data_IF_426641570059
#
_entry.id   IF_426641570059
#
_cell.length_a   1.000
_cell.length_b   1.000
_cell.length_c   1.000
_cell.angle_alpha   90.00
_cell.angle_beta   90.00
_cell.angle_gamma   90.00
#
_symmetry.space_group_name_H-M   'P 1'
#
loop_
_entity.id
_entity.type
_entity.pdbx_description
1 polymer ?
#
# COMPACT_ATOMS: atom_id res chain seq x y z
N UNK A 1 -23.04 -10.40 -20.21
CA UNK A 1 -23.97 -10.60 -19.72
C UNK A 1 -23.45 -10.18 -18.42
N UNK A 2 -22.32 -10.88 -17.70
CA UNK A 2 -21.46 -10.26 -16.52
C UNK A 2 -21.46 -8.79 -16.97
N UNK A 3 -20.75 -7.96 -17.55
CA UNK A 3 -20.85 -7.31 -17.94
C UNK A 3 -21.98 -5.81 -17.63
N UNK A 4 -23.02 -5.96 -18.16
CA UNK A 4 -24.14 -5.55 -18.55
C UNK A 4 -24.42 -5.77 -16.80
N UNK A 5 -24.77 -6.69 -16.45
CA UNK A 5 -24.75 -6.74 -14.98
C UNK A 5 -24.28 -6.00 -13.68
N UNK A 6 -23.01 -5.89 -13.95
CA UNK A 6 -22.41 -4.79 -13.46
C UNK A 6 -22.45 -3.35 -13.82
N UNK A 7 -23.11 -3.24 -14.98
CA UNK A 7 -22.97 -1.87 -15.32
C UNK A 7 -24.46 -1.68 -14.96
N UNK A 8 -25.37 -2.00 -14.97
CA UNK A 8 -26.94 -1.78 -14.29
C UNK A 8 -26.94 -2.28 -12.34
N UNK A 9 -25.42 -2.28 -11.74
CA UNK A 9 -25.65 -3.00 -10.56
C UNK A 9 -26.48 -4.25 -10.24
N UNK A 10 -26.96 -4.68 -11.26
CA UNK A 10 -27.72 -6.25 -11.01
C UNK A 10 -27.31 -7.47 -10.03
N UNK A 11 -25.78 -7.10 -10.51
CA UNK A 11 -25.05 -8.00 -9.06
C UNK A 11 -25.47 -8.55 -7.84
N UNK A 12 -25.99 -9.80 -7.70
CA UNK A 12 -25.91 -9.67 -6.05
C UNK A 12 -24.96 -10.19 -5.73
N UNK A 13 -24.29 -10.83 -4.10
CA UNK A 13 -23.38 -11.60 -3.80
C UNK A 13 -23.46 -12.65 -3.62
N UNK A 14 -24.98 -13.21 -3.90
CA UNK A 14 -25.40 -14.81 -4.13
C UNK A 14 -25.36 -15.36 -5.28
N UNK A 15 -25.15 -14.50 -6.54
CA UNK A 15 -24.89 -14.43 -8.01
C UNK A 15 -23.47 -14.70 -7.89
N UNK A 16 -22.63 -14.31 -7.24
CA UNK A 16 -20.87 -14.54 -7.21
C UNK A 16 -20.24 -16.26 -6.89
N UNK A 17 -20.51 -17.34 -7.36
CA UNK A 17 -20.02 -18.48 -6.88
C UNK A 17 -19.24 -18.28 -5.67
N UNK A 18 -19.05 -18.10 -4.65
CA UNK A 18 -18.31 -18.75 -3.49
C UNK A 18 -17.20 -19.98 -3.26
N UNK A 19 -16.25 -19.35 -2.77
CA UNK A 19 -15.09 -20.34 -2.92
C UNK A 19 -14.06 -21.13 -3.54
N UNK A 20 -14.30 -20.36 -4.73
CA UNK A 20 -13.50 -20.82 -6.16
C UNK A 20 -12.60 -20.89 -6.37
N UNK A 21 -11.27 -20.72 -5.61
CA UNK A 21 -10.18 -20.48 -5.54
C UNK A 21 -9.29 -19.64 -6.63
N UNK A 22 -10.47 -18.90 -7.31
CA UNK A 22 -9.66 -17.71 -8.75
C UNK A 22 -9.82 -16.72 -8.43
N UNK A 23 -9.84 -16.37 -7.10
CA UNK A 23 -9.31 -14.76 -6.61
C UNK A 23 -8.12 -14.64 -6.04
N UNK A 24 -7.59 -15.57 -6.01
CA UNK A 24 -6.29 -15.52 -4.72
C UNK A 24 -5.25 -16.63 -4.96
N UNK A 25 -4.26 -16.43 -5.10
CA UNK A 25 -3.19 -17.79 -5.05
C UNK A 25 -3.20 -18.33 -3.34
N UNK A 26 -3.18 -19.40 -3.57
CA UNK A 26 -3.70 -20.36 -2.04
C UNK A 26 -2.69 -20.68 -1.56
N UNK A 27 -1.17 -20.83 -2.48
CA UNK A 27 -0.37 -21.24 -2.07
C UNK A 27 0.58 -20.03 -1.77
N UNK A 28 0.47 -18.98 -1.66
CA UNK A 28 1.34 -17.46 -1.53
C UNK A 28 1.92 -17.72 -0.35
N UNK A 29 1.48 -17.92 0.72
CA UNK A 29 2.18 -17.79 1.80
C UNK A 29 3.13 -18.88 1.89
N UNK A 30 3.49 -20.09 1.38
CA UNK A 30 4.40 -20.90 1.37
C UNK A 30 5.31 -20.40 0.54
N UNK A 31 4.72 -19.92 -0.36
CA UNK A 31 5.88 -18.79 -1.53
C UNK A 31 6.83 -17.88 -0.68
N UNK A 32 6.08 -17.10 -0.06
CA UNK A 32 6.39 -15.47 0.71
C UNK A 32 7.92 -15.86 1.65
N UNK A 33 7.53 -17.26 2.45
CA UNK A 33 8.60 -17.69 3.31
C UNK A 33 9.72 -18.42 2.46
N UNK A 34 9.56 -19.01 1.90
CA UNK A 34 10.93 -19.38 0.94
C UNK A 34 11.96 -18.48 0.32
N UNK A 35 12.09 -17.58 1.49
CA UNK A 35 12.70 -16.41 1.40
C UNK A 35 14.36 -15.93 0.66
N UNK A 36 14.79 -17.59 0.54
CA UNK A 36 16.58 -18.22 -0.04
C UNK A 36 16.03 -19.04 -1.12
N UNK A 37 14.87 -18.96 -2.18
CA UNK A 37 14.74 -19.72 -3.18
C UNK A 37 15.07 -19.03 -4.61
N UNK A 38 16.07 -19.09 -5.20
CA UNK A 38 16.12 -18.72 -6.47
C UNK A 38 15.39 -18.29 -7.26
N UNK A 39 14.07 -18.73 -7.23
CA UNK A 39 12.91 -18.06 -7.79
C UNK A 39 12.14 -16.90 -6.97
N UNK A 40 12.09 -16.00 -7.51
CA UNK A 40 11.21 -14.58 -6.94
C UNK A 40 9.57 -15.57 -6.14
N UNK A 41 9.74 -14.85 -5.28
CA UNK A 41 8.43 -14.99 -4.46
C UNK A 41 7.05 -14.69 -5.11
N UNK A 42 7.22 -13.46 -5.61
CA UNK A 42 6.30 -13.10 -6.69
C UNK A 42 6.64 -12.60 -8.13
N UNK A 43 6.28 -13.25 -9.21
CA UNK A 43 6.49 -13.16 -10.47
C UNK A 43 5.04 -13.19 -11.04
N UNK A 44 5.19 -12.10 -12.04
CA UNK A 44 3.98 -11.60 -12.53
C UNK A 44 4.02 -12.18 -13.90
N UNK A 45 4.49 -12.61 -14.19
CA UNK A 45 4.10 -13.88 -15.25
C UNK A 45 4.54 -15.59 -15.32
N UNK A 46 4.57 -15.65 -13.72
CA UNK A 46 4.13 -17.54 -13.76
C UNK A 46 3.44 -17.78 -13.99
N UNK A 47 2.78 -18.72 -15.18
CA UNK A 47 1.66 -19.29 -15.50
C UNK A 47 1.00 -20.29 -14.56
N UNK A 48 1.60 -20.80 -13.45
CA UNK A 48 1.20 -21.90 -12.30
C UNK A 48 0.46 -20.74 -11.36
N UNK A 49 0.58 -19.97 -11.48
CA UNK A 49 -0.37 -18.28 -10.46
C UNK A 49 -1.09 -18.09 -11.47
N UNK A 50 -1.80 -17.10 -10.59
CA UNK A 50 -2.77 -15.72 -11.22
C UNK A 50 -2.26 -14.71 -11.28
N UNK A 51 -1.94 -14.50 -12.78
CA UNK A 51 -1.15 -13.32 -13.41
C UNK A 51 -1.64 -12.72 -14.12
N UNK A 52 -3.01 -13.17 -14.74
CA UNK A 52 -3.94 -12.65 -16.08
C UNK A 52 -3.92 -10.79 -16.21
N UNK A 53 -4.38 -10.71 -14.80
CA UNK A 53 -4.30 -9.42 -14.88
C UNK A 53 -3.00 -8.50 -14.35
N UNK A 54 -1.89 -9.12 -14.06
CA UNK A 54 -0.32 -9.03 -13.93
C UNK A 54 0.63 -8.79 -15.13
N UNK A 55 1.48 -8.36 -15.18
CA UNK A 55 2.46 -8.45 -16.01
C UNK A 55 2.01 -8.81 -17.18
N UNK A 56 0.72 -7.72 -18.01
CA UNK A 56 0.27 -7.36 -19.28
C UNK A 56 1.15 -6.69 -20.13
N UNK A 57 1.58 -5.73 -19.31
CA UNK A 57 2.49 -4.33 -20.02
C UNK A 57 1.57 -4.15 -20.57
N UNK A 58 0.29 -3.54 -20.28
CA UNK A 58 -0.25 -2.79 -21.16
C UNK A 58 -1.05 -3.31 -22.14
N UNK A 59 -1.25 -5.04 -22.59
CA UNK A 59 -1.87 -5.53 -23.58
C UNK A 59 -3.36 -5.58 -23.32
N UNK A 60 -3.42 -5.71 -22.19
CA UNK A 60 -5.00 -6.19 -22.11
C UNK A 60 -5.72 -4.99 -21.25
N UNK A 61 -7.35 -4.91 -21.90
CA UNK A 61 -8.18 -3.80 -20.96
C UNK A 61 -9.02 -4.40 -20.38
N UNK A 62 -9.06 -4.45 -18.58
CA UNK A 62 -9.43 -5.05 -17.80
C UNK A 62 -10.71 -3.52 -17.54
N UNK A 63 -11.75 -5.03 -17.87
CA UNK A 63 -12.93 -3.95 -17.59
C UNK A 63 -13.06 -4.77 -15.41
N UNK A 64 -13.34 -5.65 -15.28
CA UNK A 64 -13.43 -6.00 -14.45
C UNK A 64 -12.72 -6.71 -13.07
N UNK A 65 -12.27 -6.76 -12.27
CA UNK A 65 -11.34 -7.75 -11.84
C UNK A 65 -12.44 -8.22 -10.17
N UNK A 66 -12.02 -10.18 -9.97
CA UNK A 66 -12.65 -10.43 -8.60
C UNK A 66 -11.12 -10.67 -8.11
N UNK A 67 -11.61 -10.01 -6.49
CA UNK A 67 -10.72 -10.32 -5.74
C UNK A 67 -11.84 -11.28 -4.03
N UNK A 68 -11.12 -11.86 -3.94
CA UNK A 68 -10.81 -12.73 -2.83
C UNK A 68 -10.84 -11.77 -1.35
N UNK A 69 -11.58 -11.75 -0.37
CA UNK A 69 -11.40 -10.86 1.07
C UNK A 69 -10.73 -12.02 1.98
N UNK A 70 -10.40 -11.18 3.24
CA UNK A 70 -10.11 -11.56 4.37
C UNK A 70 -10.60 -11.15 5.31
N UNK A 71 -11.05 -11.94 6.36
CA UNK A 71 -11.64 -11.30 7.54
C UNK A 71 -11.38 -10.29 8.10
N UNK A 72 -11.52 -8.99 8.72
CA UNK A 72 -11.00 -7.80 9.22
C UNK A 72 -10.45 -8.37 10.82
N UNK A 73 -8.94 -8.03 10.41
CA UNK A 73 -8.44 -8.68 11.91
C UNK A 73 -9.17 -7.29 13.36
N UNK A 74 -9.70 -7.95 14.20
CA UNK A 74 -9.76 -7.14 15.55
C UNK A 74 -9.01 -6.34 16.18
N UNK A 75 -7.30 -6.83 16.17
CA UNK A 75 -6.37 -6.30 16.90
C UNK A 75 -5.78 -6.02 15.72
N UNK A 76 -4.92 -4.74 15.60
CA UNK A 76 -3.73 -4.23 14.70
C UNK A 76 -2.61 -3.49 14.83
N UNK A 77 -1.63 -3.62 14.64
CA UNK A 77 -0.41 -2.85 15.38
C UNK A 77 0.59 -2.37 13.99
N UNK A 78 0.96 -0.89 14.44
CA UNK A 78 1.63 -0.81 13.02
C UNK A 78 3.22 -0.35 13.95
N UNK A 79 4.07 -0.96 13.42
CA UNK A 79 5.62 -1.13 13.49
C UNK A 79 6.11 -0.14 12.51
N UNK A 80 7.08 0.78 13.43
CA UNK A 80 7.44 2.11 12.42
C UNK A 80 8.65 1.82 13.10
N UNK A 81 9.74 1.14 11.60
CA UNK A 81 11.71 0.74 12.17
C UNK A 81 12.25 1.74 11.02
N UNK A 82 13.21 2.68 11.42
CA UNK A 82 13.75 3.47 10.91
C UNK A 82 15.73 3.01 10.85
N UNK A 83 15.91 3.06 10.00
CA UNK A 83 17.88 2.31 10.12
C UNK A 83 18.57 3.67 8.89
N UNK A 84 19.85 3.32 8.92
CA UNK A 84 20.63 3.97 7.79
C UNK A 84 21.73 2.82 7.38
N UNK A 85 21.11 1.87 7.49
CA UNK A 85 21.59 0.16 7.29
C UNK A 85 20.55 -0.66 6.50
N UNK A 86 20.31 -0.27 4.98
CA UNK A 86 19.36 -1.67 4.68
C UNK A 86 19.32 -2.96 4.89
N UNK A 87 20.58 -3.81 4.98
CA UNK A 87 21.34 -4.94 5.66
C UNK A 87 19.86 -5.00 7.06
N UNK A 88 19.75 -4.33 7.70
CA UNK A 88 18.84 -4.33 9.02
C UNK A 88 17.31 -4.68 8.29
N UNK A 89 17.17 -3.64 7.80
CA UNK A 89 15.50 -4.12 7.36
C UNK A 89 15.36 -5.38 6.30
N UNK A 90 16.42 -5.94 5.92
CA UNK A 90 16.21 -7.20 4.89
C UNK A 90 16.35 -7.80 6.08
N UNK A 91 17.62 -7.98 7.03
CA UNK A 91 16.96 -9.13 8.01
C UNK A 91 16.00 -9.29 9.00
N UNK A 92 15.55 -8.40 9.02
CA UNK A 92 14.38 -8.04 9.97
C UNK A 92 12.77 -8.75 8.59
N UNK A 93 12.61 -8.19 7.86
CA UNK A 93 11.97 -8.86 6.19
C UNK A 93 11.84 -10.24 6.50
N UNK A 94 13.60 -10.88 6.18
CA UNK A 94 13.70 -12.49 5.68
C UNK A 94 13.23 -12.93 7.62
N UNK A 95 13.32 -12.81 8.36
CA UNK A 95 13.20 -13.34 10.02
C UNK A 95 11.27 -13.30 10.01
N UNK A 96 10.83 -12.02 9.45
CA UNK A 96 9.23 -12.40 10.01
C UNK A 96 8.82 -12.90 8.61
N UNK A 97 8.68 -13.03 7.77
CA UNK A 97 8.86 -14.20 6.62
C UNK A 97 8.94 -15.41 6.73
N UNK A 98 10.22 -15.94 7.04
CA UNK A 98 10.58 -17.02 7.19
C UNK A 98 9.48 -17.73 8.48
N UNK A 99 10.01 -17.21 9.36
CA UNK A 99 9.84 -17.72 11.23
C UNK A 99 8.59 -17.40 11.64
N UNK A 100 8.24 -16.03 11.26
CA UNK A 100 6.62 -15.89 12.13
C UNK A 100 5.47 -16.91 11.96
N UNK A 101 4.77 -16.90 13.22
CA UNK A 101 3.50 -17.64 12.70
C UNK A 101 2.75 -16.97 11.83
N UNK A 102 2.51 -15.74 12.30
CA UNK A 102 1.70 -15.16 11.63
C UNK A 102 2.41 -14.02 10.68
N UNK A 103 1.97 -13.68 9.46
CA UNK A 103 2.54 -13.13 8.43
C UNK A 103 2.22 -11.71 8.63
N UNK A 104 2.83 -10.53 8.08
CA UNK A 104 2.93 -9.57 7.85
C UNK A 104 1.24 -8.97 7.30
N UNK A 105 0.62 -8.13 7.97
CA UNK A 105 -0.86 -7.78 6.65
C UNK A 105 -0.25 -7.00 5.87
N UNK A 106 0.85 -6.25 5.89
CA UNK A 106 1.36 -5.57 4.94
C UNK A 106 3.20 -5.32 5.23
N UNK A 107 3.83 -5.06 4.50
CA UNK A 107 5.12 -4.62 4.70
C UNK A 107 5.79 -3.19 3.65
N UNK A 108 5.99 -2.10 4.25
CA UNK A 108 6.20 -0.65 2.54
C UNK A 108 7.41 -0.41 3.63
N UNK A 109 8.38 -0.37 2.38
CA UNK A 109 9.87 0.34 2.22
C UNK A 109 9.35 1.61 2.23
N UNK A 110 9.90 2.59 2.60
CA UNK A 110 10.50 3.96 2.43
C UNK A 110 11.62 4.67 2.61
N UNK A 111 11.96 5.07 1.72
CA UNK A 111 13.36 6.14 1.66
C UNK A 111 13.10 7.19 2.26
N UNK A 112 14.02 8.14 2.78
CA UNK A 112 13.65 9.45 3.01
C UNK A 112 13.23 10.80 2.23
N UNK A 113 13.58 10.11 0.74
CA UNK A 113 13.44 11.25 -0.35
C UNK A 113 11.34 10.65 -0.97
N UNK A 114 11.14 9.65 -0.59
CA UNK A 114 10.21 9.16 -0.90
C UNK A 114 9.09 9.71 0.37
N UNK A 115 9.26 9.96 1.62
CA UNK A 115 8.77 10.44 2.60
C UNK A 115 8.74 12.33 2.22
N UNK A 116 9.53 12.51 2.04
CA UNK A 116 9.73 13.75 1.42
C UNK A 116 8.52 14.59 0.77
N UNK A 117 8.40 13.70 -0.40
CA UNK A 117 7.52 13.60 -1.43
C UNK A 117 6.36 13.34 -1.21
N UNK A 118 5.96 12.02 -0.17
CA UNK A 118 4.91 11.81 0.59
C UNK A 118 4.34 13.36 1.32
N UNK A 119 5.00 13.65 2.05
CA UNK A 119 5.04 15.06 3.22
C UNK A 119 4.38 16.16 2.12
N UNK A 120 5.23 16.34 1.33
CA UNK A 120 5.10 17.57 0.60
C UNK A 120 3.89 17.43 -0.18
N UNK A 121 3.43 16.58 -0.65
CA UNK A 121 1.97 16.01 -1.93
C UNK A 121 0.88 15.42 -1.39
N UNK A 122 1.04 15.00 0.40
CA UNK A 122 0.07 14.04 0.34
C UNK A 122 -0.95 15.09 1.83
N UNK A 123 -0.65 16.49 2.16
CA UNK A 123 -1.56 17.14 2.56
C UNK A 123 -2.87 17.28 2.37
N UNK A 124 -2.64 17.46 1.10
CA UNK A 124 -4.61 17.58 0.84
C UNK A 124 -5.51 16.50 1.48
N UNK A 125 -4.62 14.93 0.59
CA UNK A 125 -5.68 14.25 0.93
C UNK A 125 -5.56 13.64 2.58
N UNK A 126 -4.42 13.81 3.00
CA UNK A 126 -4.36 13.82 4.17
C UNK A 126 -5.61 14.58 5.27
N UNK A 127 -5.77 15.62 4.99
CA UNK A 127 -6.57 16.14 5.51
C UNK A 127 -8.35 16.25 4.92
N UNK A 128 -8.66 15.57 3.61
CA UNK A 128 -9.50 14.93 2.99
C UNK A 128 -10.40 14.08 3.88
N UNK A 129 -9.32 13.06 4.17
CA UNK A 129 -9.51 11.96 5.03
C UNK A 129 -9.67 11.81 6.67
N UNK A 130 -9.20 13.49 7.47
CA UNK A 130 -8.88 13.48 8.63
C UNK A 130 -10.33 14.34 8.81
N UNK A 131 -10.65 15.24 8.17
CA UNK A 131 -11.74 15.92 8.27
C UNK A 131 -13.45 15.16 7.55
N UNK A 132 -13.14 14.48 6.29
CA UNK A 132 -14.19 13.89 5.38
C UNK A 132 -14.54 12.45 5.81
N UNK A 133 -13.59 11.91 5.96
CA UNK A 133 -13.26 10.35 5.47
C UNK A 133 -12.80 9.73 4.49
N UNK A 134 -12.43 8.36 4.33
CA UNK A 134 -12.21 8.10 3.15
C UNK A 134 -13.34 7.98 1.73
N UNK A 135 -14.32 8.12 2.22
CA UNK A 135 -15.81 7.78 0.97
C UNK A 135 -15.16 9.18 0.23
N UNK A 136 -14.53 10.02 1.04
CA UNK A 136 -14.73 11.49 -0.25
C UNK A 136 -13.53 11.75 -0.92
N UNK A 137 -12.65 10.76 -0.54
CA UNK A 137 -11.47 10.45 -2.10
C UNK A 137 -11.79 10.07 -3.32
N UNK A 138 -12.76 9.69 -3.56
CA UNK A 138 -13.32 9.53 -5.46
C UNK A 138 -13.12 11.53 -5.53
N UNK A 139 -14.48 11.51 -4.61
CA UNK A 139 -15.19 13.05 -4.94
C UNK A 139 -13.88 13.52 -5.22
N UNK A 140 -12.52 14.27 -4.51
CA UNK A 140 -11.44 14.60 -4.70
C UNK A 140 -10.66 14.25 -5.90
N UNK A 141 -10.32 12.83 -6.08
CA UNK A 141 -10.02 12.17 -7.62
C UNK A 141 -10.79 12.85 -8.84
N UNK A 142 -12.29 12.95 -8.76
CA UNK A 142 -12.37 13.58 -9.72
C UNK A 142 -12.92 14.92 -10.12
N UNK A 143 -12.87 15.26 -9.31
CA UNK A 143 -12.71 16.92 -9.24
C UNK A 143 -11.02 17.31 -9.51
N UNK A 144 -10.15 16.53 -9.43
CA UNK A 144 -8.49 17.00 -10.04
C UNK A 144 -8.95 16.62 -11.12
N UNK A 145 -9.43 15.70 -11.60
CA UNK A 145 -9.29 14.79 -12.74
C UNK A 145 -10.20 15.86 -13.70
N UNK A 146 -11.12 16.49 -13.33
CA UNK A 146 -12.41 17.04 -13.99
C UNK A 146 -11.48 18.84 -14.38
N UNK A 147 -11.02 19.52 -13.74
CA UNK A 147 -9.50 20.16 -13.38
C UNK A 147 -8.35 20.44 -14.29
N UNK A 148 -7.97 19.43 -14.53
CA UNK A 148 -6.94 18.97 -15.45
C UNK A 148 -7.54 18.57 -17.48
N UNK A 149 -8.70 18.02 -16.93
CA UNK A 149 -9.22 18.01 -18.37
C UNK A 149 -9.85 19.33 -18.96
N UNK A 150 -10.39 20.33 -17.86
CA UNK A 150 -10.44 21.75 -18.67
C UNK A 150 -8.99 22.17 -18.91
N UNK A 151 -8.43 22.21 -17.69
CA UNK A 151 -6.99 23.05 -18.16
C UNK A 151 -6.22 22.55 -19.52
N UNK A 152 -6.22 21.09 -19.95
CA UNK A 152 -6.45 20.69 -21.53
C UNK A 152 -7.31 21.71 -22.29
N UNK A 153 -8.25 21.94 -22.30
CA UNK A 153 -8.22 22.50 -23.64
C UNK A 153 -8.15 24.06 -23.76
N UNK A 154 -7.33 24.52 -22.85
CA UNK A 154 -6.85 25.67 -23.12
C UNK A 154 -5.39 25.94 -23.08
N UNK A 155 -4.60 25.63 -24.31
CA UNK A 155 -3.27 25.17 -24.76
C UNK A 155 -2.31 26.36 -23.57
N UNK A 156 -2.64 27.68 -23.71
CA UNK A 156 -1.87 28.37 -22.43
C UNK A 156 -1.86 27.74 -21.32
N UNK A 157 -2.45 27.39 -20.77
CA UNK A 157 -2.16 26.71 -19.39
C UNK A 157 -1.21 25.60 -18.94
N UNK A 158 -0.33 25.79 -18.20
CA UNK A 158 0.45 24.63 -17.91
C UNK A 158 -0.46 23.11 -17.56
N UNK A 159 0.36 21.83 -18.16
CA UNK A 159 -0.17 20.62 -17.86
C UNK A 159 0.14 20.51 -16.33
N UNK A 160 -0.93 19.20 -16.15
CA UNK A 160 -1.54 19.31 -14.67
C UNK A 160 -1.91 20.73 -13.47
N UNK A 161 -2.57 21.43 -14.17
CA UNK A 161 -2.85 22.36 -13.74
C UNK A 161 -3.65 22.05 -11.85
N UNK A 162 -4.22 21.07 -11.69
CA UNK A 162 -4.86 20.67 -10.80
C UNK A 162 -3.44 20.37 -9.71
N UNK A 163 -2.16 20.07 -10.04
CA UNK A 163 -1.54 19.82 -9.31
C UNK A 163 -0.59 20.85 -8.91
N UNK A 164 -0.18 21.03 -9.91
CA UNK A 164 0.34 23.53 -9.87
C UNK A 164 -0.72 24.05 -8.78
N UNK A 165 -1.76 24.14 -8.83
CA UNK A 165 -2.79 24.77 -7.75
C UNK A 165 -2.69 24.21 -6.42
N UNK A 166 -2.77 23.01 -6.68
CA UNK A 166 -3.11 22.42 -5.17
C UNK A 166 -1.26 22.14 -4.66
N UNK A 167 -0.32 22.04 -5.35
CA UNK A 167 0.88 22.39 -4.53
C UNK A 167 1.41 23.83 -4.10
N UNK A 168 0.59 25.29 -4.80
CA UNK A 168 0.66 26.13 -4.35
C UNK A 168 -0.38 26.46 -2.67
N UNK A 169 -2.09 25.94 -2.94
CA UNK A 169 -2.59 25.83 -1.88
C UNK A 169 -1.59 25.29 -0.87
N UNK A 170 -0.87 23.89 -1.10
CA UNK A 170 -0.33 23.26 0.13
C UNK A 170 0.18 24.28 1.14
N UNK A 171 1.20 24.91 0.69
CA UNK A 171 2.14 25.75 1.38
C UNK A 171 1.57 26.29 2.39
N UNK A 172 -0.06 26.33 2.26
CA UNK A 172 -0.93 27.10 3.09
C UNK A 172 -1.69 26.50 4.29
N UNK A 173 -1.74 25.00 3.68
CA UNK A 173 -1.81 23.86 4.67
C UNK A 173 -0.77 23.53 5.76
N UNK A 174 -1.52 23.36 7.26
CA UNK A 174 -0.61 22.87 8.57
C UNK A 174 -0.02 21.90 8.28
N UNK A 175 0.95 21.52 8.57
CA UNK A 175 1.87 20.45 8.89
C UNK A 175 0.75 19.25 9.62
N UNK A 176 0.72 18.35 8.62
CA UNK A 176 -0.22 17.50 9.01
C UNK A 176 0.54 15.82 9.48
N UNK A 177 2.18 15.28 9.95
CA UNK A 177 2.66 14.85 10.46
C UNK A 177 3.16 15.25 11.25
N UNK A 178 3.33 14.13 12.67
CA UNK A 178 3.34 14.37 13.93
C UNK A 178 4.97 14.49 14.18
N UNK A 179 5.63 15.85 14.66
CA UNK A 179 6.91 15.63 15.39
C UNK A 179 7.50 14.53 15.29
N UNK A 180 7.22 13.25 16.04
CA UNK A 180 8.08 12.48 16.30
C UNK A 180 8.19 11.50 14.69
N UNK A 181 7.49 11.59 13.81
CA UNK A 181 7.48 11.27 11.90
C UNK A 181 9.08 11.85 11.31
N UNK A 182 8.81 13.51 11.81
CA UNK A 182 9.66 14.56 10.90
C UNK A 182 11.44 14.10 12.17
N UNK A 183 11.17 13.86 13.58
CA UNK A 183 12.69 13.13 14.03
C UNK A 183 12.90 11.98 13.45
N UNK A 184 12.04 11.07 12.72
CA UNK A 184 12.64 9.74 12.20
C UNK A 184 13.22 9.93 11.14
N UNK A 185 12.80 10.39 10.61
CA UNK A 185 12.92 11.38 9.13
C UNK A 185 14.37 11.62 8.93
N UNK A 186 14.48 12.82 10.03
CA UNK A 186 16.16 13.39 10.20
C UNK A 186 16.67 12.47 10.43
N UNK A 187 16.78 11.26 11.32
CA UNK A 187 17.45 10.67 11.65
C UNK A 187 17.69 9.11 10.98
N UNK A 188 16.89 8.97 10.13
CA UNK A 188 17.43 7.73 9.35
C UNK A 188 17.01 7.79 7.72
N UNK A 189 17.23 7.44 6.87
CA UNK A 189 17.64 6.95 5.82
C UNK A 189 16.34 6.25 5.20
N UNK A 190 16.56 5.42 5.72
CA UNK A 190 15.54 4.18 5.05
C UNK A 190 14.35 3.88 6.79
N UNK A 191 13.29 3.53 6.07
CA UNK A 191 11.98 3.00 6.71
C UNK A 191 11.57 2.15 6.66
N UNK A 192 10.68 1.22 7.67
CA UNK A 192 9.72 0.04 7.12
C UNK A 192 8.61 0.45 8.17
N UNK A 193 7.73 0.44 7.46
CA UNK A 193 6.30 0.25 7.92
C UNK A 193 5.71 -1.59 8.07
N UNK A 194 5.09 -1.62 8.60
CA UNK A 194 4.87 -3.92 9.28
C UNK A 194 3.50 -3.03 9.98
N UNK A 195 2.61 -3.65 9.36
CA UNK A 195 1.08 -3.50 10.01
C UNK A 195 0.74 -4.76 10.42
N UNK A 196 0.85 -5.70 11.31
CA UNK A 196 0.38 -6.93 12.24
C UNK A 196 -1.22 -6.85 12.61
N UNK A 197 -1.43 -8.14 12.26
CA UNK A 197 -3.03 -8.41 12.95
C UNK A 197 -2.71 -9.54 13.85
N UNK A 198 -3.61 -9.53 14.89
CA UNK A 198 -4.23 -10.78 16.05
C UNK A 198 -3.05 -11.24 16.80
N UNK A 199 -2.68 -11.91 17.20
CA UNK A 199 -1.53 -12.98 17.39
C UNK A 199 -0.18 -12.14 17.10
N UNK A 200 -0.06 -12.02 15.81
CA UNK A 200 1.35 -11.63 15.18
C UNK A 200 1.21 -10.35 15.87
N UNK A 201 0.74 -9.50 16.59
CA UNK A 201 1.39 -8.13 17.30
C UNK A 201 2.19 -8.22 17.78
N UNK A 202 1.92 -9.57 18.72
CA UNK A 202 2.60 -9.42 20.26
C UNK A 202 3.91 -10.68 19.38
N UNK A 203 3.61 -11.08 18.53
CA UNK A 203 5.48 -11.33 18.16
C UNK A 203 5.67 -10.89 17.74
N UNK A 204 5.70 -9.80 16.91
CA UNK A 204 6.21 -9.08 16.71
C UNK A 204 7.15 -7.76 17.23
N UNK A 205 6.22 -7.56 18.44
CA UNK A 205 6.65 -6.52 19.49
C UNK A 205 8.15 -7.29 20.01
N UNK A 206 7.80 -8.50 20.40
CA UNK A 206 8.75 -9.63 20.90
C UNK A 206 10.12 -9.60 20.45
N UNK A 207 10.02 -10.12 19.34
CA UNK A 207 11.11 -9.96 18.40
C UNK A 207 12.04 -8.49 18.07
N UNK A 208 11.15 -7.72 17.54
CA UNK A 208 11.76 -6.49 17.42
C UNK A 208 12.34 -5.62 18.88
N UNK A 209 11.64 -5.78 19.82
CA UNK A 209 12.12 -5.60 20.94
C UNK A 209 13.50 -6.28 21.44
N UNK A 210 13.80 -8.08 20.66
CA UNK A 210 15.30 -8.47 21.32
C UNK A 210 15.89 -7.95 20.41
N UNK A 211 15.05 -7.99 18.89
CA UNK A 211 16.47 -7.73 17.94
C UNK A 211 17.03 -6.47 18.09
N UNK A 212 16.36 -5.14 18.69
CA UNK A 212 16.76 -3.89 18.86
C UNK A 212 17.85 -3.95 20.34
N UNK A 213 17.52 -4.57 20.83
CA UNK A 213 18.54 -4.87 22.31
C UNK A 213 19.50 -5.13 21.75
N UNK A 214 19.95 -6.05 21.39
CA UNK A 214 21.00 -7.05 20.95
C UNK A 214 21.94 -6.54 19.57
N UNK A 215 21.35 -5.73 19.01
CA UNK A 215 21.64 -4.39 18.23
C UNK A 215 21.96 -3.06 18.21
N UNK A 216 21.90 -2.71 19.21
CA UNK A 216 22.33 -1.56 20.04
C UNK A 216 23.82 -1.05 20.30
N UNK A 217 24.76 -1.50 18.95
CA UNK A 217 26.05 -1.30 18.42
C UNK A 217 26.06 0.23 17.25
#
# INVERSE_FOLDING_TARGET
EILTNLQEKRYQIKDIQQDCGRGHDHHYCNHVRQVDEDSPARFNADPARHYEASGSAGKLAIFAVRLDTFPLEKETAVFYIGTNQTSVLNDIRRHMLANFEILPISGEYIHREAFDIAAKYGKDTFWVIKKFGTHWLPKLFALKANVDRIGKKFAFLPQHLSDKFMQTVSKFIPEHLPKSLWDYRDKYEHHLIVKMGGKGVQEAREYLKSYFADNTK
#
